data_IF_660165902818
#
_entry.id   IF_660165902818
#
_cell.length_a   1.000
_cell.length_b   1.000
_cell.length_c   1.000
_cell.angle_alpha   90.00
_cell.angle_beta   90.00
_cell.angle_gamma   90.00
#
_symmetry.space_group_name_H-M   'P 1'
#
loop_
_entity.id
_entity.type
_entity.pdbx_description
1 polymer ?
#
# COMPACT_ATOMS: atom_id res chain seq x y z
N UNK A 1 -7.96 1.40 -26.86
CA UNK A 1 -6.96 1.03 -25.97
C UNK A 1 -6.13 1.66 -24.66
N UNK A 2 -5.64 1.03 -23.91
CA UNK A 2 -5.38 1.81 -22.57
C UNK A 2 -4.26 0.80 -22.49
N UNK A 3 -2.87 1.71 -22.24
CA UNK A 3 -1.75 1.24 -21.82
C UNK A 3 -1.65 1.39 -20.35
N UNK A 4 -0.60 -0.11 -19.86
CA UNK A 4 -0.63 -0.65 -18.44
C UNK A 4 0.51 -0.41 -18.11
N UNK A 5 0.83 -0.05 -16.92
CA UNK A 5 2.53 -0.01 -16.21
C UNK A 5 2.43 -1.18 -15.22
N UNK A 6 3.80 -1.71 -15.08
CA UNK A 6 4.26 -2.66 -13.61
C UNK A 6 5.68 -1.42 -13.43
N UNK A 7 5.48 -0.87 -12.14
CA UNK A 7 6.46 0.30 -12.04
C UNK A 7 6.83 0.09 -10.90
N UNK A 8 8.44 -0.42 -10.38
CA UNK A 8 9.05 -0.04 -9.12
C UNK A 8 9.85 1.21 -8.59
N UNK A 9 10.50 1.58 -7.61
CA UNK A 9 10.64 3.04 -7.15
C UNK A 9 10.71 3.43 -5.53
N UNK A 10 10.77 4.53 -5.19
CA UNK A 10 10.20 4.84 -3.68
C UNK A 10 9.82 6.29 -4.02
N UNK A 11 8.59 6.59 -2.92
CA UNK A 11 7.85 7.37 -2.65
C UNK A 11 9.22 8.55 -2.09
N UNK A 12 9.10 9.80 -3.27
CA UNK A 12 9.99 11.22 -2.77
C UNK A 12 8.94 12.38 -1.85
N UNK A 13 7.90 11.73 -1.48
CA UNK A 13 6.92 12.59 -0.44
C UNK A 13 5.79 11.87 0.17
N UNK A 14 5.64 12.39 1.13
CA UNK A 14 4.47 11.54 1.87
C UNK A 14 2.88 11.34 0.85
N UNK A 15 2.20 10.46 0.79
CA UNK A 15 0.75 10.52 -0.23
C UNK A 15 -0.16 11.52 0.74
N UNK A 16 -0.53 11.95 -0.39
CA UNK A 16 -1.49 13.11 -0.14
C UNK A 16 -2.70 12.45 0.01
N UNK A 17 -3.47 12.18 1.33
CA UNK A 17 -5.10 11.82 1.58
C UNK A 17 -5.87 12.97 0.58
N UNK A 18 -6.84 12.65 -0.11
CA UNK A 18 -7.59 13.77 -0.64
C UNK A 18 -9.06 12.98 -0.49
N UNK A 19 -10.31 13.73 -0.16
CA UNK A 19 -11.41 13.26 -0.15
C UNK A 19 -11.77 14.30 -0.76
N UNK A 20 -12.56 14.27 -2.19
CA UNK A 20 -13.86 15.20 -2.74
C UNK A 20 -14.82 15.33 -2.24
N UNK A 21 -15.94 15.87 -2.56
CA UNK A 21 -17.24 16.01 -2.00
C UNK A 21 -18.17 15.63 -3.10
N UNK A 22 -18.13 14.19 -2.70
CA UNK A 22 -19.03 13.55 -3.55
C UNK A 22 -18.29 12.41 -3.99
N UNK A 23 -16.67 12.43 -3.75
CA UNK A 23 -16.02 11.48 -4.42
C UNK A 23 -15.47 10.01 -2.95
N UNK A 24 -15.33 8.99 -3.63
CA UNK A 24 -14.17 8.50 -3.32
C UNK A 24 -13.30 8.70 -2.73
N UNK A 25 -12.95 8.31 -1.48
CA UNK A 25 -11.54 9.13 -1.05
C UNK A 25 -10.49 8.30 -1.90
N UNK A 26 -8.77 9.40 -2.34
CA UNK A 26 -8.58 8.94 -3.24
C UNK A 26 -6.77 9.57 -2.45
N UNK A 27 -5.66 8.58 -3.04
CA UNK A 27 -4.85 8.75 -2.18
C UNK A 27 -3.38 9.61 -3.45
N UNK A 28 -3.13 10.82 -3.43
CA UNK A 28 -1.82 10.95 -4.65
C UNK A 28 -0.46 10.79 -4.17
N UNK A 29 0.17 10.18 -4.56
CA UNK A 29 1.56 9.97 -4.15
C UNK A 29 2.66 10.13 -6.05
N UNK A 30 4.02 10.45 -5.28
CA UNK A 30 4.83 10.59 -6.40
C UNK A 30 6.17 9.41 -6.01
N UNK A 31 6.36 9.14 -7.19
CA UNK A 31 7.66 8.51 -6.45
C UNK A 31 8.90 8.57 -7.69
N UNK A 32 9.70 8.19 -7.53
CA UNK A 32 11.53 8.34 -8.40
C UNK A 32 11.21 6.31 -8.56
N UNK A 33 11.48 6.24 -9.78
CA UNK A 33 11.43 4.83 -10.71
C UNK A 33 12.87 5.06 -11.09
N UNK A 34 13.84 4.35 -11.09
CA UNK A 34 15.08 4.32 -11.51
C UNK A 34 14.90 3.30 -13.02
N UNK A 35 15.57 3.58 -14.26
CA UNK A 35 15.59 2.65 -14.56
C UNK A 35 17.22 2.10 -15.31
N UNK A 36 18.31 2.63 -14.60
CA UNK A 36 19.51 2.30 -14.79
C UNK A 36 20.11 3.20 -15.25
N UNK A 37 19.74 4.37 -15.86
CA UNK A 37 20.42 5.81 -16.36
C UNK A 37 20.12 7.11 -15.58
N UNK A 38 18.39 7.24 -15.49
CA UNK A 38 17.57 8.11 -15.29
C UNK A 38 16.99 7.76 -13.78
N UNK A 39 16.50 9.11 -13.46
CA UNK A 39 15.13 9.29 -13.08
C UNK A 39 14.39 9.44 -13.63
N UNK A 40 13.17 8.24 -13.52
CA UNK A 40 11.88 8.92 -14.37
C UNK A 40 10.52 9.24 -13.08
N UNK A 41 10.04 10.17 -12.93
CA UNK A 41 9.36 10.86 -12.25
C UNK A 41 7.72 10.47 -12.63
N UNK A 42 7.29 9.65 -11.36
CA UNK A 42 5.90 9.05 -11.91
C UNK A 42 4.96 9.65 -10.43
N UNK A 43 3.81 10.21 -11.05
CA UNK A 43 2.57 10.44 -10.31
C UNK A 43 1.69 9.26 -10.24
N UNK A 44 1.31 8.74 -8.94
CA UNK A 44 0.21 7.96 -8.66
C UNK A 44 -1.17 8.73 -8.57
N UNK A 45 -2.35 8.00 -8.56
CA UNK A 45 -3.73 8.64 -7.95
C UNK A 45 -4.14 6.45 -7.63
N UNK A 46 -4.52 6.61 -6.58
CA UNK A 46 -5.47 5.23 -6.10
C UNK A 46 -6.43 5.68 -5.37
N UNK A 47 -7.76 4.81 -5.32
CA UNK A 47 -8.57 4.91 -4.94
C UNK A 47 -9.10 3.42 -3.79
N UNK A 48 -9.88 3.69 -3.21
CA UNK A 48 -10.41 2.73 -2.33
C UNK A 48 -9.20 2.34 -1.55
N UNK A 49 -9.53 0.82 -1.37
CA UNK A 49 -8.67 -0.23 -0.60
C UNK A 49 -6.75 0.31 -0.84
N UNK A 50 -6.78 0.63 -2.29
CA UNK A 50 -5.15 0.42 -2.46
C UNK A 50 -5.05 2.10 -2.32
N UNK A 51 -5.81 2.75 -2.00
CA UNK A 51 -5.42 4.13 -1.83
C UNK A 51 -5.14 4.18 0.08
N UNK A 52 -5.66 3.50 0.71
CA UNK A 52 -5.37 3.34 1.85
C UNK A 52 -3.82 2.79 2.40
N UNK A 53 -3.62 1.47 1.38
CA UNK A 53 -2.54 0.69 1.19
C UNK A 53 -1.22 1.91 0.89
N UNK A 54 -1.40 2.47 0.11
CA UNK A 54 -0.42 3.80 -0.33
C UNK A 54 -0.34 5.06 0.76
N UNK A 55 -1.64 5.35 1.37
CA UNK A 55 -2.02 6.28 2.42
C UNK A 55 -1.05 6.00 3.41
N UNK A 56 -0.76 4.33 3.98
CA UNK A 56 0.08 4.09 5.00
C UNK A 56 1.25 4.06 5.07
N UNK A 57 1.95 4.76 3.85
CA UNK A 57 3.46 4.43 4.00
C UNK A 57 4.07 5.79 3.88
N UNK A 58 4.94 6.12 4.00
CA UNK A 58 5.93 7.55 4.26
C UNK A 58 7.28 7.41 3.20
N UNK A 59 7.58 9.07 3.00
CA UNK A 59 8.40 9.25 2.33
C UNK A 59 9.68 8.33 2.17
N UNK A 60 10.46 7.76 1.13
CA UNK A 60 11.47 6.61 1.46
C UNK A 60 11.01 4.96 0.97
N UNK A 61 9.56 5.13 1.11
CA UNK A 61 9.31 3.41 1.41
C UNK A 61 9.12 3.19 -0.57
N UNK A 62 9.68 1.71 -0.26
CA UNK A 62 9.68 1.24 -1.50
C UNK A 62 8.69 0.42 -1.90
N UNK A 63 7.94 1.13 -3.45
CA UNK A 63 6.76 0.10 -3.41
C UNK A 63 6.84 -0.27 -5.08
N UNK A 64 5.84 -1.36 -5.51
CA UNK A 64 6.08 -1.46 -6.93
C UNK A 64 4.17 -1.23 -6.68
N UNK A 65 3.87 -0.45 -8.19
CA UNK A 65 2.74 -0.14 -8.68
C UNK A 65 2.09 -0.67 -10.14
N UNK A 66 1.17 -1.74 -10.04
CA UNK A 66 0.41 -1.95 -11.09
C UNK A 66 -0.76 -1.21 -11.73
N UNK A 67 -0.85 -0.63 -13.08
CA UNK A 67 -2.02 0.09 -13.60
C UNK A 67 -2.23 0.94 -14.51
N UNK A 68 -3.36 1.33 -14.83
CA UNK A 68 -3.36 2.40 -15.84
C UNK A 68 -2.40 3.58 -16.22
N UNK A 69 -1.43 3.51 -16.99
CA UNK A 69 -0.24 4.34 -17.60
C UNK A 69 -0.85 5.29 -18.33
N UNK A 70 -0.62 6.78 -18.39
CA UNK A 70 -0.51 8.25 -19.25
C UNK A 70 0.86 8.93 -19.34
N UNK A 71 1.53 9.07 -20.48
CA UNK A 71 2.46 9.69 -20.35
C UNK A 71 2.05 11.15 -20.54
N UNK A 72 2.54 12.01 -19.22
CA UNK A 72 2.26 13.18 -19.44
C UNK A 72 3.75 14.11 -19.34
N UNK A 73 3.52 15.19 -20.10
CA UNK A 73 4.74 16.35 -20.74
C UNK A 73 4.21 17.70 -19.31
N UNK A 74 5.36 18.46 -19.50
CA UNK A 74 4.89 19.28 -18.38
C UNK A 74 6.11 20.26 -18.97
N UNK A 75 5.97 21.51 -18.72
CA UNK A 75 7.04 22.99 -18.86
C UNK A 75 7.66 22.95 -17.64
N UNK A 76 8.98 22.72 -16.80
CA UNK A 76 9.29 23.15 -15.76
C UNK A 76 9.53 24.69 -16.27
N UNK A 77 10.09 25.63 -14.49
CA UNK A 77 10.13 27.35 -14.63
C UNK A 77 11.26 27.28 -15.43
N UNK A 78 12.16 26.52 -16.39
CA UNK A 78 13.18 27.03 -17.42
C UNK A 78 13.11 26.68 -18.71
N UNK A 79 11.61 26.66 -19.11
CA UNK A 79 11.37 25.98 -20.79
C UNK A 79 11.43 24.90 -21.13
N UNK A 80 12.26 23.83 -20.12
CA UNK A 80 12.28 22.55 -21.05
C UNK A 80 10.93 21.75 -20.48
N UNK A 81 10.68 21.03 -21.70
CA UNK A 81 9.63 19.81 -21.65
C UNK A 81 10.32 19.05 -20.62
N UNK A 82 9.68 18.57 -19.50
CA UNK A 82 9.70 16.98 -19.21
C UNK A 82 8.71 16.15 -19.07
N UNK A 83 9.23 15.28 -19.61
CA UNK A 83 8.16 13.90 -19.35
C UNK A 83 8.15 13.09 -18.15
N UNK A 84 7.42 12.79 -17.76
CA UNK A 84 6.52 12.02 -16.51
C UNK A 84 5.43 10.88 -16.81
N UNK A 85 5.22 9.73 -15.64
CA UNK A 85 4.68 8.77 -16.29
C UNK A 85 3.14 8.87 -14.95
N UNK A 86 2.08 9.36 -15.17
CA UNK A 86 1.19 9.01 -14.24
C UNK A 86 0.16 7.65 -14.45
N UNK A 87 0.10 7.60 -13.34
CA UNK A 87 -0.81 6.51 -13.13
C UNK A 87 -1.77 5.97 -12.44
N UNK A 88 -2.77 5.52 -12.56
CA UNK A 88 -4.06 5.02 -11.89
C UNK A 88 -3.75 3.81 -11.33
N UNK A 89 -3.28 3.58 -10.32
CA UNK A 89 -2.93 2.64 -9.12
C UNK A 89 -4.33 1.54 -9.54
N UNK A 90 -4.53 0.52 -9.65
CA UNK A 90 -4.97 -0.69 -9.45
C UNK A 90 -4.90 -1.83 -8.62
N UNK A 91 -3.31 -1.93 -8.52
CA UNK A 91 -3.02 -2.18 -7.40
C UNK A 91 -1.29 -1.93 -6.78
N UNK A 92 -0.82 -2.27 -5.80
CA UNK A 92 0.27 -2.33 -4.55
C UNK A 92 0.66 -2.97 -3.98
N UNK A 93 2.05 -3.58 -4.14
CA UNK A 93 2.96 -4.44 -3.61
C UNK A 93 3.80 -3.74 -2.34
N UNK A 94 4.04 -3.51 -1.04
CA UNK A 94 4.73 -3.19 -0.51
C UNK A 94 5.72 -3.83 0.59
N UNK A 95 6.20 -3.30 1.07
CA UNK A 95 7.20 -3.92 2.31
C UNK A 95 6.28 -4.07 3.69
N UNK A 96 5.15 -3.12 3.25
CA UNK A 96 4.13 -3.37 4.38
C UNK A 96 3.47 -4.18 4.15
N UNK A 97 2.67 -4.45 3.04
CA UNK A 97 1.93 -5.44 3.06
C UNK A 97 2.34 -7.16 3.39
N UNK A 98 3.81 -7.41 3.10
CA UNK A 98 4.95 -8.67 3.23
C UNK A 98 5.00 -8.55 4.64
N UNK A 99 4.78 -7.72 5.83
CA UNK A 99 4.96 -7.54 6.76
C UNK A 99 4.06 -7.97 7.88
N UNK A 100 2.78 -7.24 6.95
CA UNK A 100 1.19 -7.51 7.80
C UNK A 100 0.97 -8.64 7.69
N UNK A 101 0.87 -9.78 6.04
CA UNK A 101 0.72 -10.98 5.61
C UNK A 101 1.80 -11.84 6.84
N UNK A 102 2.80 -11.73 6.52
CA UNK A 102 3.58 -12.92 7.05
C UNK A 102 2.57 -12.41 9.00
N UNK A 103 2.37 -11.79 9.95
CA UNK A 103 1.96 -11.35 10.84
C UNK A 103 0.82 -12.41 10.76
N UNK A 104 -0.16 -11.79 10.14
CA UNK A 104 -1.92 -12.58 10.12
C UNK A 104 -1.23 -13.91 9.97
N UNK A 105 -0.33 -14.50 9.23
CA UNK A 105 0.08 -16.08 9.17
C UNK A 105 0.91 -16.49 9.89
N UNK A 106 1.70 -15.89 10.92
CA UNK A 106 2.20 -16.22 12.19
C UNK A 106 0.97 -16.20 13.37
N UNK A 107 -0.12 -15.48 13.47
CA UNK A 107 -0.89 -14.90 14.73
C UNK A 107 -1.64 -16.45 14.19
N UNK A 108 -1.90 -16.74 12.72
CA UNK A 108 -3.17 -17.92 12.67
C UNK A 108 -2.22 -19.42 13.04
N UNK A 109 -1.00 -19.46 13.40
CA UNK A 109 -0.16 -20.67 13.50
C UNK A 109 0.21 -20.24 14.90
N UNK A 110 -0.14 -19.54 15.45
CA UNK A 110 0.11 -19.60 16.87
C UNK A 110 -0.97 -20.66 17.78
N UNK A 111 -0.05 -21.70 18.33
CA UNK A 111 -0.99 -22.40 19.19
C UNK A 111 -2.06 -21.70 19.82
N UNK A 112 -3.54 -22.25 19.77
CA UNK A 112 -4.30 -21.82 20.83
C UNK A 112 -3.82 -22.54 21.96
N UNK A 113 -3.57 -21.80 22.91
CA UNK A 113 -2.90 -22.19 24.41
C UNK A 113 -4.62 -22.83 24.83
N UNK A 114 -4.05 -23.99 25.03
CA UNK A 114 -5.70 -24.84 26.02
C UNK A 114 -5.97 -23.96 26.75
N UNK A 115 -7.19 -23.00 27.08
CA UNK A 115 -7.53 -22.59 28.32
C UNK A 115 -8.24 -24.04 28.88
N UNK A 116 -7.25 -24.52 29.48
CA UNK A 116 -7.10 -25.63 30.81
C UNK A 116 -8.84 -24.93 31.80
N UNK A 117 -9.99 -25.46 30.53
CA UNK A 117 -10.75 -25.23 31.87
C UNK A 117 -10.63 -26.35 33.58
N UNK A 118 -10.29 -25.82 34.18
CA UNK A 118 -9.75 -26.44 35.43
C UNK A 118 -11.35 -26.24 36.13
N UNK A 119 -12.45 -26.76 35.85
CA UNK A 119 -13.42 -27.35 35.76
C UNK A 119 -13.70 -28.43 36.56
N UNK A 120 -12.90 -28.50 37.75
CA UNK A 120 -13.44 -29.75 38.83
C UNK A 120 -14.77 -29.97 38.85
N UNK A 121 -15.15 -30.93 38.84
CA UNK A 121 -16.97 -31.36 38.82
C UNK A 121 -17.23 -31.39 40.31
N UNK A 122 -19.30 -31.08 39.64
CA UNK A 122 -20.15 -31.10 41.22
C UNK A 122 -20.43 -31.81 41.52
N UNK A 123 -19.71 -33.01 42.58
CA UNK A 123 -19.92 -34.39 43.24
C UNK A 123 -19.44 -33.57 44.89
N UNK A 124 -20.58 -33.54 45.30
CA UNK A 124 -20.63 -33.71 47.01
C UNK A 124 -20.50 -35.25 47.34
N UNK A 125 -19.80 -35.32 47.89
CA UNK A 125 -20.28 -36.34 49.18
C UNK A 125 -19.88 -36.21 50.52
N UNK A 126 -21.22 -36.07 50.86
CA UNK A 126 -21.73 -36.12 52.54
C UNK A 126 -20.92 -37.55 53.00
N UNK A 127 -20.10 -37.53 54.33
CA UNK A 127 -20.48 -38.14 55.33
C UNK A 127 -18.69 -38.66 56.15
N UNK A 128 -18.84 -39.18 57.29
CA UNK A 128 -19.65 -38.91 58.01
C UNK A 128 -18.44 -37.60 59.60
#
# INVERSE_FOLDING_TARGET
MSVTALVTGKLIADPDRRSGTGRKPYVLAKMIAHDGEADSLVSLIAFGSTAEQIGSLSKGDALAVNGRAKVKTWQDRDGATKAGLSITADAVMTAYQLTRKRQAVASASAPRTAQTDTGSPPWGDDQP
#
